data_IF_063221045628
#
_entry.id   IF_063221045628
#
_cell.length_a   1.000
_cell.length_b   1.000
_cell.length_c   1.000
_cell.angle_alpha   90.00
_cell.angle_beta   90.00
_cell.angle_gamma   90.00
#
_symmetry.space_group_name_H-M   'P 1'
#
loop_
_entity.id
_entity.type
_entity.pdbx_description
1 polymer ?
#
# COMPACT_ATOMS: atom_id res chain seq x y z
N UNK A 1 11.27 0.26 32.54
CA UNK A 1 12.06 1.48 31.31
C UNK A 1 13.25 2.11 31.51
N UNK A 2 14.47 2.21 30.82
CA UNK A 2 15.80 2.74 30.93
C UNK A 2 16.43 2.94 30.14
N UNK A 3 17.32 3.75 30.40
CA UNK A 3 18.02 4.56 28.81
C UNK A 3 17.88 3.51 27.70
N UNK A 4 17.76 4.20 26.33
CA UNK A 4 18.31 2.74 25.44
C UNK A 4 20.05 2.49 25.79
N UNK A 5 20.54 1.60 25.35
CA UNK A 5 21.53 0.89 25.07
C UNK A 5 22.52 1.73 24.30
N UNK A 6 23.63 2.04 24.51
CA UNK A 6 24.51 2.86 23.01
C UNK A 6 25.04 1.52 21.61
N UNK A 7 24.47 0.12 22.14
CA UNK A 7 24.52 -0.87 21.02
C UNK A 7 22.94 -0.59 20.30
N UNK A 8 22.06 -0.13 21.05
CA UNK A 8 20.82 0.07 20.25
C UNK A 8 20.97 1.16 19.64
N UNK A 9 21.76 2.06 20.34
CA UNK A 9 21.91 3.21 19.41
C UNK A 9 22.45 3.45 18.05
N UNK A 10 23.51 2.73 18.32
CA UNK A 10 24.25 2.41 16.96
C UNK A 10 23.53 1.53 16.27
N UNK A 11 22.45 0.66 16.14
CA UNK A 11 22.14 -0.31 15.19
C UNK A 11 21.03 0.93 14.63
N UNK A 12 20.22 1.85 15.72
CA UNK A 12 19.05 2.86 15.32
C UNK A 12 19.53 4.27 14.65
N UNK A 13 21.54 4.30 14.64
CA UNK A 13 22.13 5.64 14.22
C UNK A 13 22.42 5.01 12.75
N UNK A 14 22.94 4.03 12.73
CA UNK A 14 23.54 3.31 11.44
C UNK A 14 22.13 3.35 10.20
N UNK A 15 21.02 3.00 10.64
CA UNK A 15 19.83 2.93 9.84
C UNK A 15 19.16 4.24 8.99
N UNK A 16 18.87 5.09 11.16
CA UNK A 16 18.67 6.91 10.36
C UNK A 16 19.78 7.03 9.37
N UNK A 17 20.83 7.07 9.42
CA UNK A 17 22.29 7.90 8.74
C UNK A 17 21.95 7.25 7.31
N UNK A 18 21.68 5.99 6.60
CA UNK A 18 21.58 5.08 5.38
C UNK A 18 20.04 6.02 4.93
N UNK A 19 19.23 5.57 5.96
CA UNK A 19 17.84 6.55 5.18
C UNK A 19 17.97 7.92 4.76
N UNK A 20 18.59 8.63 5.76
CA UNK A 20 19.37 10.06 5.25
C UNK A 20 19.83 10.35 4.27
N UNK A 21 20.33 9.67 4.17
CA UNK A 21 21.39 9.70 3.14
C UNK A 21 20.62 9.39 1.74
N UNK A 22 20.55 8.62 1.79
CA UNK A 22 19.24 8.12 0.54
C UNK A 22 18.30 9.12 0.34
N UNK A 23 17.32 9.26 1.31
CA UNK A 23 16.54 10.07 0.83
C UNK A 23 16.85 11.70 0.62
N UNK A 24 18.25 12.56 0.73
CA UNK A 24 19.00 13.28 0.18
C UNK A 24 19.20 13.27 -1.22
N UNK A 25 19.47 12.02 -1.50
CA UNK A 25 19.87 11.83 -2.99
C UNK A 25 19.08 11.69 -3.93
N UNK A 26 17.83 11.08 -3.36
CA UNK A 26 16.40 10.82 -3.75
C UNK A 26 16.38 9.60 -3.75
N UNK A 27 15.20 8.84 -3.74
CA UNK A 27 14.93 7.35 -4.06
C UNK A 27 14.92 7.20 -5.02
N UNK A 28 15.65 5.66 -6.05
CA UNK A 28 15.46 5.24 -7.17
C UNK A 28 13.96 4.98 -7.51
N UNK A 29 13.49 4.58 -8.77
CA UNK A 29 12.54 3.89 -9.14
C UNK A 29 12.84 2.34 -8.92
N UNK A 30 11.49 1.99 -8.66
CA UNK A 30 11.36 0.55 -8.06
C UNK A 30 12.24 -0.72 -9.26
N UNK A 31 12.47 -0.32 -10.18
CA UNK A 31 12.94 -1.23 -11.08
C UNK A 31 14.35 -1.48 -11.03
N UNK A 32 15.05 -0.34 -10.75
CA UNK A 32 16.51 0.21 -10.41
C UNK A 32 16.43 -0.21 -8.66
N UNK A 33 17.55 -1.97 -8.89
CA UNK A 33 17.53 -2.66 -7.90
C UNK A 33 18.94 -2.50 -7.59
N UNK A 34 19.79 -2.08 -8.17
CA UNK A 34 21.46 -2.43 -7.92
C UNK A 34 21.93 -0.56 -8.08
N UNK A 35 21.29 -0.06 -7.44
CA UNK A 35 21.68 1.28 -7.10
C UNK A 35 22.43 1.49 -5.75
N UNK A 36 23.52 2.21 -5.35
CA UNK A 36 23.95 2.38 -4.11
C UNK A 36 24.36 3.20 -3.79
N UNK A 37 24.88 4.30 -2.39
CA UNK A 37 25.02 5.37 -1.71
C UNK A 37 26.43 4.85 -0.95
N UNK A 38 27.04 6.08 -0.73
CA UNK A 38 27.97 5.97 -0.10
C UNK A 38 27.38 6.53 1.28
N UNK A 39 27.92 6.05 2.69
CA UNK A 39 27.36 6.72 3.88
C UNK A 39 28.10 6.92 5.11
N UNK A 40 28.37 8.08 6.09
CA UNK A 40 29.59 8.51 6.55
C UNK A 40 28.79 9.13 7.47
N UNK A 41 28.65 8.40 9.24
CA UNK A 41 28.85 9.38 10.33
C UNK A 41 29.60 8.99 10.99
N UNK A 42 29.98 9.92 12.34
CA UNK A 42 30.51 10.18 13.16
C UNK A 42 29.82 9.84 14.66
N UNK A 43 30.96 9.39 16.36
CA UNK A 43 30.38 9.49 17.40
C UNK A 43 31.34 9.89 18.27
N UNK A 44 31.05 10.50 19.08
CA UNK A 44 31.99 10.34 20.10
C UNK A 44 32.24 9.95 21.37
N UNK A 45 33.25 9.16 22.46
CA UNK A 45 33.22 8.84 23.88
C UNK A 45 33.96 9.57 24.75
N UNK A 46 33.51 10.13 25.70
CA UNK A 46 34.54 11.26 26.42
C UNK A 46 34.11 10.53 27.93
N UNK A 47 34.41 10.67 29.31
CA UNK A 47 34.56 10.97 30.54
C UNK A 47 35.24 9.38 30.85
N UNK A 48 35.62 9.14 32.24
CA UNK A 48 35.78 8.18 32.77
C UNK A 48 35.13 6.71 32.83
N UNK A 49 36.15 5.48 32.45
CA UNK A 49 35.50 4.49 31.95
C UNK A 49 34.70 4.32 31.02
N UNK A 50 34.28 4.81 30.11
CA UNK A 50 33.75 4.96 28.38
C UNK A 50 34.15 4.49 27.76
N UNK A 51 33.87 3.24 27.55
CA UNK A 51 34.39 2.02 26.60
C UNK A 51 33.47 2.00 24.97
N UNK A 52 32.64 2.40 25.00
CA UNK A 52 31.57 2.81 24.09
C UNK A 52 32.51 2.68 22.39
N UNK A 53 33.73 3.21 22.68
CA UNK A 53 34.70 3.57 21.44
C UNK A 53 35.59 2.97 21.15
N UNK A 54 35.45 1.37 21.97
CA UNK A 54 36.88 0.49 21.80
C UNK A 54 36.77 -0.10 20.71
N UNK A 55 36.08 -0.22 20.20
CA UNK A 55 35.87 -0.69 17.90
C UNK A 55 37.57 -0.76 17.45
N UNK A 56 38.42 0.06 17.94
CA UNK A 56 39.71 0.19 18.05
C UNK A 56 40.93 0.73 19.19
N UNK A 57 40.45 -0.40 20.06
CA UNK A 57 41.02 -0.05 21.52
C UNK A 57 42.56 -0.43 21.36
N UNK A 58 43.15 -1.06 20.84
CA UNK A 58 44.78 -1.23 20.72
C UNK A 58 45.67 0.00 19.55
N UNK A 59 44.95 0.71 18.76
CA UNK A 59 45.50 1.55 17.86
C UNK A 59 44.47 3.10 17.88
N UNK A 60 43.92 3.64 19.22
CA UNK A 60 43.12 3.81 19.59
C UNK A 60 43.17 5.91 18.57
N UNK A 61 44.33 6.17 18.46
CA UNK A 61 44.58 7.34 18.00
C UNK A 61 45.16 7.15 16.52
N UNK A 62 44.14 7.74 15.51
CA UNK A 62 44.82 7.12 13.99
C UNK A 62 44.37 5.81 13.41
N UNK A 63 44.11 4.91 13.81
CA UNK A 63 43.82 3.53 13.74
C UNK A 63 42.37 3.75 12.56
N UNK A 64 42.61 2.37 12.45
CA UNK A 64 41.52 2.81 10.84
C UNK A 64 41.89 1.13 10.46
N UNK A 65 40.33 0.29 10.19
CA UNK A 65 40.01 -0.96 9.95
C UNK A 65 38.84 -1.34 9.03
N UNK A 66 38.93 -2.05 7.85
CA UNK A 66 37.92 -1.94 7.32
C UNK A 66 37.27 -3.79 7.60
N UNK A 67 35.77 -3.83 7.72
CA UNK A 67 35.22 -4.85 7.84
C UNK A 67 34.35 -4.62 6.90
N UNK A 68 33.50 -6.11 6.63
CA UNK A 68 32.43 -6.35 5.44
C UNK A 68 31.23 -6.89 6.47
N UNK A 69 30.19 -6.07 5.74
CA UNK A 69 28.99 -6.30 6.53
C UNK A 69 28.15 -6.71 5.56
N UNK A 70 26.76 -7.04 5.95
CA UNK A 70 25.64 -7.37 5.11
C UNK A 70 24.73 -6.30 5.00
N UNK A 71 24.19 -5.53 4.32
CA UNK A 71 23.11 -4.80 4.17
C UNK A 71 22.50 -5.16 3.23
N UNK A 72 21.12 -5.33 3.57
CA UNK A 72 20.27 -5.72 2.45
C UNK A 72 20.33 -6.93 1.76
N UNK A 73 20.85 -8.17 2.16
CA UNK A 73 21.73 -8.83 1.56
C UNK A 73 22.78 -8.97 0.28
N UNK A 74 23.10 -7.48 0.50
CA UNK A 74 24.41 -7.46 0.11
C UNK A 74 25.32 -7.19 0.74
N UNK A 75 27.17 -7.29 -0.31
CA UNK A 75 27.94 -7.27 0.67
C UNK A 75 28.46 -5.65 0.80
N UNK A 76 28.91 -4.92 1.95
CA UNK A 76 28.96 -3.61 2.17
C UNK A 76 30.44 -3.25 3.19
N UNK A 77 31.17 -2.66 2.17
CA UNK A 77 32.97 -2.56 2.90
C UNK A 77 32.46 -1.54 3.87
N UNK A 78 32.98 -1.35 4.67
CA UNK A 78 32.90 -0.78 6.15
C UNK A 78 34.20 -0.31 6.71
N UNK A 79 34.52 0.96 6.58
CA UNK A 79 35.59 1.84 7.34
C UNK A 79 35.58 2.20 8.47
N UNK A 80 35.52 1.78 9.38
CA UNK A 80 35.83 2.34 10.76
C UNK A 80 37.38 3.04 11.16
N UNK A 81 37.37 4.71 11.57
CA UNK A 81 38.73 4.87 11.66
C UNK A 81 38.59 5.48 13.35
N UNK A 82 39.19 6.08 14.30
CA UNK A 82 39.56 6.30 15.22
C UNK A 82 40.43 7.44 15.27
N UNK A 83 39.80 8.49 16.34
CA UNK A 83 41.05 9.44 16.60
C UNK A 83 40.49 9.87 17.65
N UNK A 84 42.05 10.24 18.60
CA UNK A 84 41.47 10.88 20.19
C UNK A 84 41.83 12.43 19.81
N UNK A 85 40.91 12.96 20.17
CA UNK A 85 41.13 14.78 20.23
C UNK A 85 41.09 15.17 21.67
N UNK A 86 42.21 16.01 22.41
CA UNK A 86 42.74 16.77 23.36
C UNK A 86 41.99 18.31 22.73
N UNK A 87 41.26 18.43 23.25
CA UNK A 87 40.48 20.42 22.78
C UNK A 87 41.53 20.85 23.90
N UNK A 88 41.59 22.31 23.30
CA UNK A 88 42.22 22.88 24.35
C UNK A 88 41.32 23.48 25.91
N UNK A 89 40.05 23.41 25.14
CA UNK A 89 39.21 23.73 26.67
C UNK A 89 38.01 22.56 26.49
N UNK A 90 38.14 21.37 27.16
CA UNK A 90 37.24 20.68 27.55
C UNK A 90 38.04 19.34 27.86
N UNK A 91 37.10 18.12 27.92
CA UNK A 91 37.16 16.82 28.48
C UNK A 91 37.78 16.16 26.68
N UNK A 92 38.76 15.27 27.16
CA UNK A 92 39.37 14.80 26.36
C UNK A 92 38.08 13.82 25.65
N UNK A 93 38.48 13.50 24.09
CA UNK A 93 36.88 12.60 23.83
C UNK A 93 37.68 11.74 22.44
N UNK A 94 37.58 10.62 22.45
CA UNK A 94 37.74 9.63 21.03
C UNK A 94 36.57 9.78 19.93
N UNK A 95 36.83 10.32 18.63
CA UNK A 95 35.65 10.06 17.88
C UNK A 95 36.43 8.74 16.46
N UNK A 96 34.89 8.23 16.37
CA UNK A 96 34.72 7.24 15.38
C UNK A 96 34.19 7.54 14.59
N UNK A 97 34.44 6.90 13.25
CA UNK A 97 34.69 7.75 12.17
C UNK A 97 33.81 6.29 11.51
N UNK A 98 32.59 6.10 10.91
CA UNK A 98 32.52 4.85 9.98
C UNK A 98 31.54 5.47 8.65
N UNK A 99 32.38 4.96 7.58
CA UNK A 99 32.27 5.16 5.92
C UNK A 99 32.06 3.63 5.76
N UNK A 100 30.83 3.88 5.50
CA UNK A 100 30.24 2.81 4.37
C UNK A 100 30.11 2.75 2.91
N UNK A 101 31.11 1.97 2.37
CA UNK A 101 30.64 2.24 0.80
C UNK A 101 29.91 1.35 0.11
N UNK A 102 29.31 1.86 -0.59
CA UNK A 102 28.30 1.25 -1.85
C UNK A 102 27.06 0.03 -0.95
N UNK A 103 26.85 1.19 0.04
CA UNK A 103 25.20 0.91 0.37
C UNK A 103 24.05 0.24 -0.42
N UNK A 104 23.37 -0.46 -0.72
CA UNK A 104 22.15 -0.94 -1.12
C UNK A 104 21.11 0.59 -1.05
N UNK A 105 20.41 1.28 -1.91
CA UNK A 105 19.23 2.19 -1.95
C UNK A 105 17.87 2.00 -2.62
N UNK A 106 18.49 0.23 -2.98
CA UNK A 106 17.08 -0.51 -3.60
C UNK A 106 15.66 -0.22 -2.13
N UNK A 107 14.46 0.29 -3.05
CA UNK A 107 13.19 0.01 -1.81
C UNK A 107 13.28 -0.97 -1.24
N UNK A 108 13.58 -2.21 -1.17
CA UNK A 108 13.85 -3.32 -0.19
C UNK A 108 14.68 -2.82 0.91
N UNK A 109 16.06 -2.26 0.21
CA UNK A 109 16.80 -2.52 1.07
C UNK A 109 16.58 -1.24 1.94
N UNK A 110 15.94 -0.22 1.68
CA UNK A 110 15.67 0.63 2.44
C UNK A 110 14.75 1.16 3.41
N UNK A 111 13.39 -0.47 3.23
CA UNK A 111 12.45 -0.68 3.75
C UNK A 111 13.03 -1.47 4.77
N UNK A 112 13.77 -2.20 4.61
CA UNK A 112 14.54 -2.68 5.90
C UNK A 112 15.55 -2.04 6.48
N UNK A 113 16.01 -1.00 6.27
CA UNK A 113 16.25 -0.40 7.24
C UNK A 113 15.30 0.54 8.01
N UNK A 114 14.04 1.17 7.70
CA UNK A 114 12.99 1.48 8.27
C UNK A 114 12.43 0.54 9.15
N UNK A 115 12.21 -0.73 8.87
CA UNK A 115 11.93 -1.64 9.88
C UNK A 115 13.02 -1.84 10.82
N UNK A 116 14.69 -1.67 10.66
CA UNK A 116 15.31 -1.99 11.95
C UNK A 116 15.53 -0.75 12.35
N UNK A 117 15.03 0.32 12.02
CA UNK A 117 14.75 1.81 12.90
C UNK A 117 14.04 1.54 14.08
N UNK A 118 12.31 1.38 13.48
CA UNK A 118 11.54 1.44 14.34
C UNK A 118 11.06 0.34 15.14
N UNK A 119 11.81 -0.96 14.78
CA UNK A 119 11.47 -2.21 15.68
C UNK A 119 12.73 -1.84 16.65
N UNK A 120 14.04 -1.18 16.49
CA UNK A 120 15.14 -1.25 17.45
C UNK A 120 14.59 -0.35 18.47
N UNK A 121 13.75 0.78 17.89
CA UNK A 121 12.87 1.64 19.18
C UNK A 121 11.66 0.70 20.09
N UNK A 122 11.11 -0.11 19.20
CA UNK A 122 9.98 -1.01 19.89
C UNK A 122 10.68 -1.67 20.91
N UNK A 123 11.64 -2.44 20.52
CA UNK A 123 12.12 -3.90 21.20
C UNK A 123 12.98 -2.93 22.68
N UNK A 124 13.85 -1.86 22.19
CA UNK A 124 14.36 -1.07 23.40
C UNK A 124 13.76 -0.62 24.28
N UNK A 125 12.59 -0.08 23.62
CA UNK A 125 11.26 0.81 24.90
C UNK A 125 12.08 1.62 25.45
N UNK A 126 13.00 2.53 25.40
CA UNK A 126 13.44 3.28 26.35
C UNK A 126 12.90 4.03 27.20
N UNK A 127 12.64 4.50 28.24
CA UNK A 127 12.35 5.73 28.95
C UNK A 127 12.74 7.04 27.94
N UNK A 128 11.24 8.50 28.04
CA UNK A 128 11.85 9.30 27.32
C UNK A 128 10.77 10.23 28.43
N UNK A 129 11.42 11.83 28.23
CA UNK A 129 10.37 12.86 28.91
C UNK A 129 10.77 13.61 28.15
N UNK A 130 9.47 14.25 28.13
CA UNK A 130 9.37 15.47 27.09
C UNK A 130 9.41 17.09 27.79
N UNK A 131 9.72 18.05 27.57
CA UNK A 131 9.28 19.17 28.37
C UNK A 131 7.51 19.51 28.61
N UNK A 132 7.53 19.42 29.65
CA UNK A 132 5.93 19.91 29.84
C UNK A 132 5.82 21.34 29.70
N UNK A 133 5.04 21.79 28.38
CA UNK A 133 4.72 22.70 28.11
C UNK A 133 6.00 23.73 27.27
N UNK A 134 6.05 24.15 26.04
CA UNK A 134 6.40 24.94 25.14
C UNK A 134 5.89 26.36 24.56
N UNK A 135 5.92 27.34 25.39
CA UNK A 135 5.55 28.42 24.87
C UNK A 135 4.85 28.58 22.57
N UNK A 136 3.81 28.47 22.92
CA UNK A 136 3.20 28.42 21.13
C UNK A 136 3.44 27.02 20.72
N UNK A 137 3.67 25.70 21.03
CA UNK A 137 3.59 24.64 20.47
C UNK A 137 2.58 24.16 20.99
N UNK A 138 3.13 22.94 19.72
CA UNK A 138 1.50 22.04 19.96
C UNK A 138 2.02 21.26 21.21
N UNK A 139 0.87 20.68 21.94
CA UNK A 139 1.15 20.58 23.64
C UNK A 139 0.47 19.07 23.09
N UNK A 140 1.59 17.71 23.93
CA UNK A 140 0.92 16.60 23.52
C UNK A 140 1.55 15.79 25.08
N UNK A 141 -0.29 15.36 25.24
CA UNK A 141 0.11 14.12 26.75
C UNK A 141 -0.05 12.92 26.37
N UNK A 142 1.40 12.47 27.00
CA UNK A 142 1.20 11.24 27.06
C UNK A 142 0.96 10.12 28.11
N UNK A 143 0.51 9.13 27.74
CA UNK A 143 0.07 8.40 28.63
C UNK A 143 1.19 7.38 29.22
N UNK A 144 2.63 7.56 28.97
CA UNK A 144 3.35 7.08 29.41
C UNK A 144 4.81 7.52 29.52
N UNK A 145 6.10 7.42 30.15
CA UNK A 145 7.09 8.05 29.84
C UNK A 145 8.36 6.55 29.35
N UNK A 146 7.16 5.91 28.63
CA UNK A 146 8.30 4.85 27.81
C UNK A 146 7.92 4.91 26.38
N UNK A 147 8.68 4.66 25.61
CA UNK A 147 8.38 4.83 23.97
C UNK A 147 7.63 3.95 23.50
N UNK A 148 7.46 2.79 23.41
CA UNK A 148 6.77 1.64 22.89
C UNK A 148 5.22 1.70 23.22
N UNK A 149 5.30 2.64 24.44
CA UNK A 149 3.58 2.51 25.33
C UNK A 149 3.35 3.96 25.16
N UNK A 150 4.07 4.99 24.77
CA UNK A 150 3.27 6.16 24.38
C UNK A 150 3.09 6.42 22.93
N UNK A 151 3.58 5.74 22.29
CA UNK A 151 3.82 5.96 20.77
C UNK A 151 3.23 4.54 20.10
N UNK A 152 2.29 3.86 21.03
CA UNK A 152 2.37 2.33 20.20
C UNK A 152 1.14 2.30 19.08
N UNK A 153 0.04 3.32 19.31
CA UNK A 153 -0.92 3.55 17.88
C UNK A 153 -0.14 3.91 16.80
N UNK A 154 1.17 5.04 16.69
CA UNK A 154 1.88 5.52 15.93
C UNK A 154 3.18 4.48 15.09
N UNK A 155 3.88 3.61 16.09
CA UNK A 155 4.37 2.51 15.87
C UNK A 155 4.18 1.18 15.20
N UNK A 156 2.80 0.96 15.85
CA UNK A 156 1.93 -0.20 14.59
C UNK A 156 1.82 0.27 13.25
N UNK A 157 0.83 1.59 12.98
CA UNK A 157 0.86 2.41 11.71
C UNK A 157 2.30 2.08 10.77
N UNK A 158 3.48 2.63 11.58
CA UNK A 158 4.40 2.84 11.19
C UNK A 158 5.00 1.53 10.27
N UNK A 159 4.95 0.52 11.38
CA UNK A 159 5.27 -1.05 11.27
C UNK A 159 4.20 -1.75 10.36
N UNK A 160 3.23 -1.23 10.02
CA UNK A 160 1.99 -1.95 8.72
C UNK A 160 2.45 -1.01 7.74
N UNK A 161 2.74 -0.36 7.56
CA UNK A 161 3.09 1.07 6.46
C UNK A 161 4.27 0.16 5.73
N UNK A 162 5.60 -0.29 6.77
CA UNK A 162 6.71 -0.86 6.41
C UNK A 162 6.47 -2.13 5.37
N UNK A 163 5.78 -3.35 6.14
CA UNK A 163 5.19 -4.18 5.99
C UNK A 163 4.71 -4.17 4.24
N UNK A 164 3.50 -3.19 3.95
CA UNK A 164 2.45 -3.12 3.04
C UNK A 164 3.90 -2.70 1.96
N UNK A 165 4.37 -2.20 1.97
CA UNK A 165 5.26 -1.38 1.38
C UNK A 165 6.45 -2.63 0.82
N UNK A 166 6.73 -2.86 1.82
CA UNK A 166 7.63 -4.32 1.19
C UNK A 166 7.33 -5.61 0.22
N UNK A 167 5.71 -5.77 0.84
CA UNK A 167 5.11 -6.66 0.42
C UNK A 167 4.36 -6.45 -1.38
N UNK A 168 4.27 -4.69 -1.73
CA UNK A 168 4.52 -4.38 -2.79
C UNK A 168 5.49 -4.01 -3.60
N UNK A 169 6.37 -4.12 -2.99
CA UNK A 169 8.12 -4.38 -3.68
C UNK A 169 7.95 -5.55 -4.18
N UNK A 170 7.66 -6.36 -3.49
CA UNK A 170 7.70 -8.37 -4.03
C UNK A 170 6.84 -8.22 -4.84
N UNK A 171 5.80 -7.54 -5.40
CA UNK A 171 5.29 -7.69 -6.61
C UNK A 171 5.59 -7.65 -7.92
N UNK A 172 6.67 -6.54 -7.55
CA UNK A 172 7.98 -6.26 -8.86
C UNK A 172 8.38 -7.42 -9.75
N UNK A 173 8.60 -8.42 -9.13
CA UNK A 173 9.27 -9.40 -9.35
C UNK A 173 8.10 -10.58 -10.25
N UNK A 174 7.35 -10.57 -9.92
CA UNK A 174 5.86 -11.05 -10.63
C UNK A 174 5.87 -10.62 -11.83
N UNK A 175 5.69 -9.01 -11.96
CA UNK A 175 5.26 -8.55 -12.94
C UNK A 175 6.64 -8.80 -14.03
N UNK A 176 7.94 -8.41 -13.89
CA UNK A 176 9.15 -8.53 -14.94
C UNK A 176 9.16 -10.28 -15.45
N UNK A 177 8.74 -10.77 -14.47
CA UNK A 177 8.61 -12.49 -14.53
C UNK A 177 7.54 -12.89 -15.69
N UNK A 178 6.16 -11.86 -16.06
CA UNK A 178 5.10 -12.21 -16.90
C UNK A 178 5.21 -11.10 -17.75
N UNK A 179 6.39 -10.54 -18.57
CA UNK A 179 6.10 -9.15 -19.44
C UNK A 179 4.81 -9.73 -20.85
N UNK A 180 4.75 -9.00 -21.30
CA UNK A 180 3.17 -8.66 -21.90
C UNK A 180 3.66 -8.35 -23.35
N UNK A 181 4.60 -8.60 -23.57
CA UNK A 181 5.30 -7.89 -25.22
C UNK A 181 5.09 -9.16 -26.33
N UNK A 182 5.02 -10.24 -25.67
CA UNK A 182 4.91 -11.22 -26.75
C UNK A 182 3.42 -10.49 -27.59
N UNK A 183 3.41 -11.00 -28.94
CA UNK A 183 2.33 -10.99 -29.31
C UNK A 183 1.59 -12.26 -29.23
N UNK A 184 0.16 -12.04 -28.93
CA UNK A 184 -1.02 -13.13 -29.06
C UNK A 184 -1.80 -13.39 -30.47
N UNK A 185 -2.06 -14.61 -30.79
CA UNK A 185 -2.99 -15.17 -31.59
C UNK A 185 -3.24 -16.37 -32.04
N UNK A 186 -4.02 -16.85 -32.99
CA UNK A 186 -3.87 -17.95 -33.36
C UNK A 186 -2.69 -18.18 -34.70
N UNK A 187 -1.24 -19.18 -34.22
CA UNK A 187 -1.11 -19.90 -35.33
C UNK A 187 -0.76 -20.44 -36.58
N UNK A 188 0.20 -19.85 -37.39
CA UNK A 188 -0.29 -20.71 -39.02
C UNK A 188 -1.24 -20.95 -39.68
N UNK A 189 -1.45 -19.24 -39.63
CA UNK A 189 -3.11 -18.99 -40.21
C UNK A 189 -4.03 -19.41 -39.80
N UNK A 190 -4.35 -20.09 -38.89
CA UNK A 190 -5.23 -20.75 -38.08
C UNK A 190 -6.54 -19.59 -37.11
N UNK A 191 -7.86 -19.23 -37.26
CA UNK A 191 -7.82 -18.71 -36.21
C UNK A 191 -7.99 -19.02 -34.48
N UNK A 192 -7.66 -18.10 -33.50
CA UNK A 192 -7.73 -18.12 -32.35
C UNK A 192 -8.52 -18.90 -31.29
N UNK A 193 -8.38 -19.82 -31.46
CA UNK A 193 -9.36 -20.44 -30.37
C UNK A 193 -8.80 -20.22 -28.61
N UNK A 194 -9.86 -19.70 -27.77
CA UNK A 194 -9.49 -19.82 -26.52
C UNK A 194 -9.50 -20.95 -25.46
N UNK A 195 -9.88 -22.08 -26.06
CA UNK A 195 -9.70 -23.49 -25.60
C UNK A 195 -8.29 -24.18 -25.36
N UNK A 196 -7.80 -23.44 -26.33
CA UNK A 196 -6.34 -24.32 -26.73
C UNK A 196 -5.00 -23.38 -26.98
N UNK A 197 -5.42 -22.33 -27.61
CA UNK A 197 -4.22 -21.53 -27.82
C UNK A 197 -4.34 -20.15 -26.60
N UNK A 198 -5.03 -20.03 -25.03
CA UNK A 198 -4.84 -18.90 -24.55
C UNK A 198 -3.67 -19.91 -23.13
N UNK A 199 -2.95 -20.41 -23.38
CA UNK A 199 -1.67 -20.41 -22.12
C UNK A 199 -1.31 -19.21 -21.83
N UNK A 200 -1.05 -18.26 -22.72
CA UNK A 200 -0.47 -16.92 -21.93
C UNK A 200 -1.48 -16.38 -20.95
N UNK A 201 -2.64 -16.61 -20.71
CA UNK A 201 -3.38 -15.75 -20.06
C UNK A 201 -3.08 -16.10 -18.91
N UNK A 202 -2.44 -17.01 -18.33
CA UNK A 202 -1.62 -17.55 -17.05
C UNK A 202 -0.93 -16.24 -16.17
N UNK A 203 0.27 -16.04 -17.36
CA UNK A 203 0.92 -15.19 -16.93
C UNK A 203 0.47 -13.99 -16.94
N UNK A 204 -0.42 -13.57 -17.84
CA UNK A 204 -1.31 -12.52 -18.23
C UNK A 204 -2.16 -11.81 -17.05
N UNK A 205 -2.56 -13.17 -16.34
CA UNK A 205 -3.95 -13.19 -15.12
C UNK A 205 -2.24 -12.53 -13.79
N UNK A 206 -1.53 -13.18 -13.67
CA UNK A 206 -0.07 -13.03 -12.99
C UNK A 206 -0.06 -11.52 -12.34
N UNK A 207 0.43 -10.97 -13.77
CA UNK A 207 1.04 -9.67 -13.87
C UNK A 207 -0.28 -9.13 -13.45
N UNK A 208 -1.47 -8.72 -13.87
CA UNK A 208 -2.66 -8.10 -13.89
C UNK A 208 -3.18 -7.78 -12.50
N UNK A 209 -2.97 -9.06 -11.76
CA UNK A 209 -3.43 -9.26 -10.29
C UNK A 209 -2.27 -8.82 -9.33
N UNK A 210 -1.28 -8.80 -9.52
CA UNK A 210 0.07 -8.32 -9.00
C UNK A 210 0.36 -6.19 -9.17
N UNK A 211 -0.04 -6.11 -10.36
CA UNK A 211 -0.66 -4.95 -10.92
C UNK A 211 -1.63 -3.93 -9.35
N UNK A 212 -2.43 -4.75 -9.37
CA UNK A 212 -4.01 -4.63 -8.83
C UNK A 212 -3.58 -4.45 -7.53
N UNK A 213 -2.70 -5.50 -6.93
CA UNK A 213 -2.09 -5.47 -5.59
C UNK A 213 -1.16 -4.43 -5.08
N UNK A 214 -0.70 -3.98 -6.20
CA UNK A 214 0.37 -3.13 -6.06
C UNK A 214 -0.44 -1.74 -5.49
N UNK A 215 -0.83 -1.73 -6.19
CA UNK A 215 -2.18 0.08 -6.33
C UNK A 215 -3.22 -0.37 -5.24
N UNK A 216 -3.48 -1.75 -4.47
CA UNK A 216 -4.22 -1.50 -3.10
C UNK A 216 -3.13 -1.17 -1.86
N UNK A 217 -2.07 -2.25 -2.25
CA UNK A 217 -1.01 -1.77 -0.87
C UNK A 217 -0.51 -0.15 -0.74
N UNK A 218 -0.69 0.79 -1.75
CA UNK A 218 -0.31 1.53 -1.77
C UNK A 218 -1.24 2.65 -1.67
N UNK A 219 -2.26 2.30 -1.54
CA UNK A 219 -3.56 2.96 -1.00
C UNK A 219 -3.71 2.64 0.44
N UNK A 220 -3.51 1.89 0.86
CA UNK A 220 -3.67 1.25 2.53
C UNK A 220 -2.30 1.86 2.85
N UNK A 221 -0.94 1.78 2.44
CA UNK A 221 0.37 2.74 3.19
C UNK A 221 -0.37 3.91 3.44
N UNK A 222 -0.88 4.83 2.67
CA UNK A 222 -1.41 6.01 2.51
C UNK A 222 -2.78 6.33 3.46
N UNK A 223 -3.76 5.56 3.64
CA UNK A 223 -4.66 5.93 4.61
C UNK A 223 -4.54 5.45 5.57
N UNK A 224 -3.58 4.44 6.21
CA UNK A 224 -3.13 4.28 7.51
C UNK A 224 -2.56 5.11 8.24
N UNK A 225 -1.64 6.32 7.85
CA UNK A 225 -1.07 7.65 8.23
C UNK A 225 -2.53 8.67 7.99
N UNK A 226 -2.77 8.82 7.12
CA UNK A 226 -3.80 10.12 6.19
C UNK A 226 -4.60 10.64 7.63
N UNK A 227 -4.21 11.83 8.33
CA UNK A 227 -4.88 12.75 9.13
C UNK A 227 -6.38 12.83 9.02
N UNK A 228 -6.99 12.68 7.84
CA UNK A 228 -8.49 12.52 7.90
C UNK A 228 -8.89 11.62 7.73
N UNK A 229 -7.92 10.12 8.35
CA UNK A 229 -8.84 8.89 8.78
C UNK A 229 -8.57 8.73 10.31
N UNK A 230 -7.46 9.49 10.76
CA UNK A 230 -7.17 9.49 12.18
C UNK A 230 -8.16 10.16 13.41
N UNK A 231 -8.40 10.13 14.47
CA UNK A 231 -8.73 10.69 15.51
C UNK A 231 -7.80 10.46 16.76
N UNK A 232 -8.36 11.46 17.79
CA UNK A 232 -7.69 11.43 18.98
C UNK A 232 -6.03 11.74 18.94
N UNK A 233 -5.48 11.58 20.02
CA UNK A 233 -3.75 11.45 20.30
C UNK A 233 -3.20 11.09 18.59
N UNK A 234 -3.43 10.12 17.97
CA UNK A 234 -2.70 9.74 16.75
C UNK A 234 -2.86 10.69 15.52
N UNK A 235 -3.99 11.03 15.48
CA UNK A 235 -4.15 11.81 14.44
C UNK A 235 -3.38 13.58 14.76
N UNK A 236 -3.46 13.92 16.61
CA UNK A 236 -2.47 14.98 16.50
C UNK A 236 -1.10 15.08 16.43
N UNK A 237 -0.89 13.71 16.47
CA UNK A 237 0.89 13.93 16.44
C UNK A 237 1.49 13.74 14.87
N UNK A 238 0.20 13.05 13.79
CA UNK A 238 0.69 13.29 12.42
C UNK A 238 0.36 14.32 12.56
N UNK A 239 -0.78 15.80 12.85
CA UNK A 239 -0.61 16.93 12.34
C UNK A 239 -0.18 17.87 12.73
N UNK A 240 0.45 17.80 14.26
CA UNK A 240 1.24 18.42 15.26
C UNK A 240 2.98 18.40 15.01
N UNK A 241 3.37 17.19 14.71
CA UNK A 241 4.78 16.84 14.73
C UNK A 241 5.24 16.01 13.56
N UNK A 242 4.61 15.14 13.23
CA UNK A 242 5.39 13.75 12.19
C UNK A 242 5.15 14.44 11.09
N UNK A 243 4.32 15.16 10.17
CA UNK A 243 3.54 15.90 8.98
C UNK A 243 4.29 17.53 9.25
N UNK A 244 5.14 17.62 10.08
CA UNK A 244 5.43 19.14 10.27
C UNK A 244 6.90 19.61 9.37
N UNK A 245 7.68 20.55 9.25
CA UNK A 245 9.12 20.69 9.35
C UNK A 245 9.11 22.47 9.78
N UNK A 246 8.32 23.14 9.31
CA UNK A 246 8.38 24.67 9.24
C UNK A 246 7.59 25.60 10.17
N UNK A 247 7.23 24.61 11.75
CA UNK A 247 6.84 25.21 12.69
C UNK A 247 7.50 26.17 13.21
N UNK A 248 6.86 27.84 13.88
CA UNK A 248 7.58 28.23 14.45
C UNK A 248 8.85 27.27 15.78
N UNK A 249 10.42 27.81 15.58
CA UNK A 249 11.36 27.32 16.41
C UNK A 249 10.75 27.02 18.08
N UNK A 250 10.49 26.34 18.56
CA UNK A 250 9.86 25.70 20.03
C UNK A 250 11.74 26.12 20.99
N UNK A 251 12.98 26.24 20.59
CA UNK A 251 13.93 26.66 20.84
C UNK A 251 14.13 28.43 21.12
N UNK A 252 13.61 29.09 21.01
CA UNK A 252 13.13 30.47 21.41
C UNK A 252 13.99 31.18 20.09
N UNK A 253 14.07 30.70 18.88
CA UNK A 253 14.88 31.27 17.76
C UNK A 253 13.71 31.74 16.81
N UNK A 254 14.08 33.13 16.39
CA UNK A 254 13.06 33.56 15.32
C UNK A 254 13.26 32.89 13.85
N UNK A 255 12.97 31.62 14.17
CA UNK A 255 13.16 30.57 12.44
C UNK A 255 12.01 29.25 12.70
N UNK A 256 12.56 28.74 11.69
CA UNK A 256 11.36 27.38 11.96
C UNK A 256 11.78 26.00 12.37
N UNK A 257 11.31 25.21 12.97
CA UNK A 257 12.09 23.89 13.29
C UNK A 257 12.65 23.18 11.68
N UNK A 258 12.72 23.15 11.00
CA UNK A 258 13.51 22.31 9.66
C UNK A 258 13.87 22.85 8.41
N UNK A 259 14.65 21.95 8.02
CA UNK A 259 15.19 22.03 6.48
C UNK A 259 14.84 20.80 5.82
N UNK A 260 15.57 21.29 4.73
CA UNK A 260 14.96 19.94 3.50
C UNK A 260 15.12 18.77 4.05
N UNK A 261 14.72 17.57 3.18
CA UNK A 261 14.99 16.22 3.51
C UNK A 261 16.32 15.57 3.27
N UNK A 262 16.60 14.57 4.84
CA UNK A 262 18.29 14.45 4.98
C UNK A 262 19.10 15.57 5.63
N UNK A 263 18.35 16.64 5.79
CA UNK A 263 19.05 17.33 6.51
C UNK A 263 18.63 17.46 7.79
N UNK A 264 19.86 17.74 8.72
CA UNK A 264 19.42 17.54 10.21
C UNK A 264 20.12 19.34 10.90
N UNK A 265 19.29 19.70 11.59
CA UNK A 265 19.69 20.92 12.07
C UNK A 265 19.29 21.12 13.36
N UNK A 266 19.74 22.51 14.47
CA UNK A 266 19.54 22.28 15.49
C UNK A 266 18.36 22.40 15.83
N UNK A 267 17.39 22.62 14.89
CA UNK A 267 15.69 22.92 15.31
C UNK A 267 15.01 21.41 15.00
N UNK A 268 15.69 20.72 14.18
CA UNK A 268 14.75 19.60 13.27
C UNK A 268 14.10 18.91 14.49
N UNK A 269 14.56 18.69 16.16
CA UNK A 269 13.84 18.11 17.21
C UNK A 269 12.52 18.45 17.42
N UNK A 270 11.73 17.39 17.42
CA UNK A 270 10.29 18.00 17.97
C UNK A 270 9.09 18.39 16.66
N UNK A 271 10.06 17.20 15.17
CA UNK A 271 9.13 17.96 14.14
C UNK A 271 9.56 16.33 13.10
N UNK A 272 9.04 16.03 12.23
CA UNK A 272 9.03 15.02 11.32
C UNK A 272 10.27 15.53 10.13
N UNK A 273 9.79 16.47 9.33
CA UNK A 273 11.17 17.12 8.39
C UNK A 273 11.64 15.73 7.30
N UNK A 274 10.33 15.05 7.44
CA UNK A 274 10.75 13.76 5.90
C UNK A 274 9.73 13.91 5.05
N UNK A 275 8.98 15.56 4.50
CA UNK A 275 7.74 15.40 3.92
C UNK A 275 6.69 14.77 4.29
N UNK A 276 6.29 14.39 5.29
CA UNK A 276 5.29 13.33 5.61
C UNK A 276 4.10 14.19 4.96
N UNK A 277 3.66 15.15 5.11
CA UNK A 277 2.30 16.01 4.53
C UNK A 277 2.10 15.52 2.29
N UNK A 278 3.90 16.53 2.41
CA UNK A 278 3.89 16.23 0.82
C UNK A 278 4.04 14.86 0.29
N UNK A 279 4.37 13.73 1.08
CA UNK A 279 4.00 13.00 0.68
C UNK A 279 2.63 11.99 0.26
N UNK A 280 1.98 11.87 1.59
CA UNK A 280 0.69 11.42 1.38
C UNK A 280 -0.01 12.43 0.47
N UNK A 281 0.20 13.65 0.34
CA UNK A 281 -0.59 14.23 -1.03
C UNK A 281 -0.37 13.92 -2.41
N UNK A 282 1.35 13.63 -2.51
CA UNK A 282 1.74 12.83 -3.59
C UNK A 282 0.83 11.90 -4.24
N UNK A 283 1.18 10.88 -3.06
CA UNK A 283 0.59 9.68 -3.07
C UNK A 283 -1.06 9.45 -3.48
N UNK A 284 -1.71 10.25 -2.53
CA UNK A 284 -3.40 10.45 -3.53
C UNK A 284 -3.72 10.78 -4.71
N UNK A 285 -2.35 12.29 -4.67
CA UNK A 285 -2.72 12.44 -6.30
C UNK A 285 -2.39 11.74 -7.70
N UNK A 286 -0.77 10.99 -7.01
CA UNK A 286 -0.77 9.56 -8.15
C UNK A 286 -1.68 8.68 -8.21
N UNK A 287 -2.65 8.08 -6.94
CA UNK A 287 -3.65 7.08 -7.17
C UNK A 287 -4.56 7.40 -7.87
N UNK A 288 -4.88 8.87 -7.26
CA UNK A 288 -5.79 9.49 -8.30
C UNK A 288 -5.93 10.06 -9.91
N UNK A 289 -4.56 10.04 -10.15
CA UNK A 289 -4.76 9.89 -11.10
C UNK A 289 -3.88 8.54 -12.50
N UNK A 290 -3.67 7.19 -11.59
CA UNK A 290 -3.68 6.24 -11.83
C UNK A 290 -5.19 5.63 -12.23
N UNK A 291 -6.57 6.27 -12.32
CA UNK A 291 -7.70 5.95 -12.95
C UNK A 291 -7.68 4.65 -14.24
N UNK A 292 -6.85 5.50 -15.12
CA UNK A 292 -7.32 5.09 -16.24
C UNK A 292 -6.26 3.47 -16.39
N UNK A 293 -5.69 3.55 -15.86
CA UNK A 293 -4.48 2.22 -15.65
C UNK A 293 -4.69 1.25 -14.81
N UNK A 294 -5.89 1.66 -14.07
CA UNK A 294 -6.62 1.09 -13.06
C UNK A 294 -7.65 -0.16 -13.72
N UNK A 295 -8.30 1.06 -14.69
CA UNK A 295 -9.37 0.52 -15.63
C UNK A 295 -8.73 -0.57 -16.63
N UNK A 296 -7.95 -0.37 -16.68
CA UNK A 296 -6.90 -1.24 -17.75
C UNK A 296 -6.22 -2.42 -17.07
N UNK A 297 -6.08 -2.45 -15.91
CA UNK A 297 -5.55 -3.96 -14.87
C UNK A 297 -6.69 -4.57 -15.04
N UNK A 298 -7.91 -4.02 -14.53
CA UNK A 298 -9.22 -4.58 -14.21
C UNK A 298 -9.71 -5.12 -15.56
N UNK A 299 -9.86 -4.89 -16.64
CA UNK A 299 -9.77 -4.93 -17.82
C UNK A 299 -8.78 -6.38 -18.79
N UNK A 300 -7.57 -6.32 -18.25
CA UNK A 300 -6.95 -7.33 -18.14
C UNK A 300 -6.91 -8.60 -17.54
N UNK A 301 -7.27 -8.43 -16.00
CA UNK A 301 -7.16 -9.23 -15.04
C UNK A 301 -9.01 -10.15 -15.14
N UNK A 302 -9.80 -9.08 -15.66
CA UNK A 302 -11.14 -10.03 -16.23
C UNK A 302 -10.79 -10.81 -17.97
N UNK A 303 -10.39 -10.34 -18.50
CA UNK A 303 -9.92 -10.71 -19.94
C UNK A 303 -8.83 -11.89 -19.39
N UNK A 304 -8.30 -12.21 -19.06
CA UNK A 304 -7.17 -13.37 -18.52
C UNK A 304 -7.35 -14.47 -17.56
N UNK A 305 -8.17 -14.27 -16.41
CA UNK A 305 -9.43 -14.87 -15.82
C UNK A 305 -10.46 -15.54 -16.69
N UNK A 306 -11.16 -14.89 -17.69
CA UNK A 306 -11.60 -15.38 -18.54
C UNK A 306 -10.96 -16.40 -19.26
N UNK A 307 -10.36 -16.29 -19.92
CA UNK A 307 -9.01 -16.96 -20.73
C UNK A 307 -8.65 -18.37 -20.32
N UNK A 308 -8.22 -17.90 -18.79
CA UNK A 308 -7.64 -19.47 -18.01
C UNK A 308 -8.72 -20.13 -17.76
N UNK A 309 -9.95 -19.87 -17.51
CA UNK A 309 -11.06 -20.54 -17.38
C UNK A 309 -12.57 -20.09 -18.11
N UNK A 310 -11.72 -20.27 -19.31
CA UNK A 310 -12.61 -20.16 -20.83
C UNK A 310 -14.34 -21.09 -21.09
N UNK A 311 -13.87 -22.36 -20.41
CA UNK A 311 -14.70 -23.33 -20.68
C UNK A 311 -15.75 -23.24 -19.44
N UNK A 312 -15.10 -23.09 -17.98
CA UNK A 312 -16.11 -22.52 -16.93
C UNK A 312 -16.83 -21.54 -17.07
N UNK A 313 -16.24 -20.02 -17.74
CA UNK A 313 -16.75 -18.73 -17.86
C UNK A 313 -18.20 -19.27 -18.95
N UNK A 314 -17.41 -19.72 -19.81
CA UNK A 314 -18.91 -20.32 -21.01
C UNK A 314 -19.87 -20.46 -20.75
N UNK A 315 -19.94 -21.88 -19.84
CA UNK A 315 -21.21 -22.53 -19.49
C UNK A 315 -21.51 -21.89 -18.14
N UNK A 316 -21.03 -20.55 -17.73
CA UNK A 316 -21.53 -19.78 -16.38
C UNK A 316 -22.40 -19.44 -17.10
N UNK A 317 -21.80 -18.47 -18.53
CA UNK A 317 -22.71 -17.36 -19.09
C UNK A 317 -24.09 -18.33 -19.70
N UNK A 318 -24.05 -19.40 -19.82
CA UNK A 318 -25.03 -20.32 -20.43
C UNK A 318 -26.14 -20.80 -19.30
N UNK A 319 -25.97 -20.56 -18.04
CA UNK A 319 -26.26 -20.66 -16.97
C UNK A 319 -27.30 -19.41 -16.34
N UNK A 320 -26.26 -18.22 -16.58
CA UNK A 320 -27.09 -17.33 -16.64
C UNK A 320 -27.93 -17.15 -17.47
N UNK A 321 -28.26 -17.51 -18.44
CA UNK A 321 -28.95 -17.23 -19.42
C UNK A 321 -30.01 -17.75 -18.91
N UNK A 322 -30.23 -19.65 -18.67
CA UNK A 322 -30.97 -19.96 -17.94
C UNK A 322 -31.55 -19.80 -17.35
N UNK A 323 -31.23 -19.13 -15.91
CA UNK A 323 -31.46 -17.68 -14.93
C UNK A 323 -32.35 -17.06 -15.30
N UNK A 324 -31.85 -16.06 -16.35
CA UNK A 324 -32.78 -15.01 -16.59
C UNK A 324 -34.26 -15.49 -17.08
N UNK A 325 -34.20 -16.57 -17.97
CA UNK A 325 -34.99 -17.07 -19.03
C UNK A 325 -36.60 -17.39 -17.95
N UNK A 326 -35.72 -18.15 -17.10
CA UNK A 326 -36.46 -18.63 -15.81
C UNK A 326 -37.12 -17.60 -14.98
N UNK A 327 -36.42 -16.69 -15.05
CA UNK A 327 -36.60 -15.31 -13.94
C UNK A 327 -37.97 -14.99 -14.50
N UNK A 328 -37.58 -14.07 -16.10
CA UNK A 328 -38.51 -13.69 -17.13
C UNK A 328 -40.06 -14.77 -17.16
N UNK A 329 -40.13 -16.13 -16.99
CA UNK A 329 -41.22 -16.38 -16.86
C UNK A 329 -41.88 -16.69 -16.08
N UNK A 330 -41.29 -15.70 -14.49
CA UNK A 330 -42.25 -15.32 -13.54
C UNK A 330 -42.99 -14.05 -13.34
N UNK A 331 -42.57 -13.03 -14.34
CA UNK A 331 -42.94 -11.62 -14.63
C UNK A 331 -44.23 -11.62 -14.92
N UNK A 332 -45.73 -11.18 -14.21
CA UNK A 332 -46.83 -11.25 -15.07
C UNK A 332 -46.86 -10.27 -16.21
N UNK A 333 -47.37 -10.43 -17.45
CA UNK A 333 -47.82 -9.26 -18.61
C UNK A 333 -46.05 -9.10 -19.40
N UNK A 334 -45.51 -9.79 -19.27
CA UNK A 334 -43.92 -9.54 -19.70
C UNK A 334 -43.91 -10.65 -20.90
N UNK A 335 -44.51 -10.57 -21.60
CA UNK A 335 -44.32 -10.87 -22.91
C UNK A 335 -43.82 -10.28 -24.11
N UNK A 336 -43.98 -9.18 -24.24
CA UNK A 336 -42.90 -8.68 -24.93
C UNK A 336 -40.83 -8.36 -24.36
N UNK A 337 -41.27 -9.00 -23.07
CA UNK A 337 -39.76 -8.96 -22.65
C UNK A 337 -39.09 -10.26 -22.63
N UNK A 338 -39.87 -11.36 -22.83
CA UNK A 338 -39.20 -12.73 -23.27
C UNK A 338 -37.84 -12.74 -24.30
N UNK A 339 -37.99 -11.89 -25.44
CA UNK A 339 -37.14 -11.46 -26.16
C UNK A 339 -35.61 -10.68 -25.66
N UNK A 340 -35.71 -10.72 -23.92
CA UNK A 340 -34.22 -9.78 -23.44
C UNK A 340 -33.15 -10.50 -24.00
N UNK A 341 -33.27 -11.67 -23.69
CA UNK A 341 -32.42 -12.47 -24.17
C UNK A 341 -32.86 -13.80 -25.09
N UNK A 342 -32.11 -14.25 -25.79
CA UNK A 342 -31.59 -14.97 -27.27
C UNK A 342 -30.29 -15.57 -27.25
N UNK A 343 -30.82 -17.33 -27.93
CA UNK A 343 -28.96 -17.68 -27.97
C UNK A 343 -29.11 -18.61 -29.72
N UNK A 344 -28.25 -18.18 -30.33
CA UNK A 344 -28.25 -19.42 -31.64
C UNK A 344 -27.45 -20.39 -31.61
N UNK A 345 -27.42 -21.23 -32.16
CA UNK A 345 -26.22 -22.55 -32.25
C UNK A 345 -25.32 -22.53 -33.26
N UNK A 346 -24.05 -22.52 -33.36
CA UNK A 346 -23.27 -21.71 -34.60
C UNK A 346 -21.96 -23.56 -34.49
N UNK A 347 -22.36 -24.79 -34.86
CA UNK A 347 -21.86 -25.77 -35.21
C UNK A 347 -20.58 -25.66 -35.76
N UNK A 348 -20.30 -24.62 -36.53
CA UNK A 348 -19.28 -24.52 -37.49
C UNK A 348 -18.41 -23.22 -36.81
N UNK A 349 -18.13 -22.73 -35.76
CA UNK A 349 -17.24 -22.08 -34.63
C UNK A 349 -15.91 -22.43 -35.08
N UNK A 350 -15.27 -21.95 -35.64
CA UNK A 350 -13.90 -22.49 -35.59
C UNK A 350 -12.92 -22.09 -34.61
N UNK A 351 -13.69 -21.09 -33.47
CA UNK A 351 -13.01 -21.22 -32.14
C UNK A 351 -13.77 -21.51 -30.86
N UNK A 352 -14.56 -22.85 -31.38
CA UNK A 352 -15.37 -24.06 -30.55
C UNK A 352 -16.42 -23.11 -29.43
N UNK A 353 -16.90 -22.20 -30.19
CA UNK A 353 -18.11 -21.38 -29.34
C UNK A 353 -19.19 -21.65 -30.34
N UNK A 354 -19.60 -22.61 -29.70
CA UNK A 354 -21.03 -23.00 -30.48
C UNK A 354 -22.64 -22.65 -30.48
N UNK A 355 -22.25 -21.43 -29.44
CA UNK A 355 -23.85 -20.91 -28.97
C UNK A 355 -23.32 -19.50 -29.14
N UNK A 356 -23.97 -18.85 -29.60
CA UNK A 356 -23.99 -16.85 -29.66
C UNK A 356 -25.29 -16.47 -28.44
N UNK A 357 -24.85 -16.21 -27.89
CA UNK A 357 -25.61 -14.91 -26.87
C UNK A 357 -25.80 -13.76 -26.97
N UNK A 358 -27.02 -13.61 -27.33
CA UNK A 358 -27.43 -12.06 -27.50
C UNK A 358 -28.46 -11.24 -26.57
N UNK A 359 -28.45 -10.09 -26.33
CA UNK A 359 -29.28 -9.38 -25.38
C UNK A 359 -30.27 -8.01 -26.82
N UNK A 360 -31.43 -8.29 -26.47
CA UNK A 360 -31.91 -6.87 -27.05
C UNK A 360 -32.32 -6.14 -26.19
N UNK A 361 -31.64 -5.05 -26.84
CA UNK A 361 -31.50 -3.30 -26.06
C UNK A 361 -32.52 -3.22 -25.54
N UNK A 362 -33.85 -2.96 -26.85
CA UNK A 362 -34.94 -2.24 -26.15
C UNK A 362 -35.54 -2.81 -25.10
N UNK A 363 -35.60 -4.50 -25.17
CA UNK A 363 -36.70 -4.86 -24.31
C UNK A 363 -35.88 -5.16 -22.59
N UNK A 364 -34.43 -5.02 -22.93
CA UNK A 364 -33.60 -4.55 -21.72
C UNK A 364 -33.76 -3.06 -21.22
N UNK A 365 -33.41 -2.07 -21.92
CA UNK A 365 -34.06 -0.89 -21.63
C UNK A 365 -35.05 -0.63 -20.90
N UNK A 366 -36.09 -0.96 -21.20
CA UNK A 366 -37.40 -1.27 -20.98
C UNK A 366 -37.20 -2.47 -19.41
N UNK A 367 -36.74 -3.03 -19.28
CA UNK A 367 -36.46 -3.62 -18.30
C UNK A 367 -35.93 -2.84 -16.80
N UNK A 368 -34.94 -1.97 -17.47
CA UNK A 368 -33.95 -1.12 -16.48
C UNK A 368 -35.00 0.01 -15.58
N UNK A 369 -36.03 0.55 -17.07
CA UNK A 369 -36.72 1.74 -16.68
C UNK A 369 -38.20 1.17 -15.51
N UNK A 370 -38.38 0.11 -15.72
CA UNK A 370 -39.93 -0.77 -14.69
C UNK A 370 -38.91 -0.97 -13.43
N UNK A 371 -37.60 -1.28 -13.42
CA UNK A 371 -36.97 -1.14 -12.02
C UNK A 371 -37.03 0.24 -11.43
N UNK A 372 -36.41 1.14 -11.93
CA UNK A 372 -35.76 2.49 -11.35
C UNK A 372 -37.33 3.19 -11.08
N UNK A 373 -38.54 2.52 -11.22
CA UNK A 373 -40.15 3.10 -10.98
C UNK A 373 -40.15 2.71 -10.33
N UNK A 374 -40.35 0.98 -9.91
CA UNK A 374 -40.83 0.35 -8.47
C UNK A 374 -39.34 0.82 -8.34
N UNK A 375 -38.64 0.64 -7.84
CA UNK A 375 -37.49 1.62 -6.96
C UNK A 375 -37.74 2.63 -6.32
N UNK A 376 -38.31 3.34 -7.18
CA UNK A 376 -39.00 4.86 -6.67
C UNK A 376 -40.20 5.08 -6.29
N UNK A 377 -41.12 3.64 -6.39
CA UNK A 377 -42.44 3.97 -5.82
C UNK A 377 -42.85 3.88 -4.14
N UNK A 378 -43.25 4.73 -3.86
CA UNK A 378 -43.30 4.90 -2.17
C UNK A 378 -44.21 4.24 -1.13
N UNK A 379 -44.96 3.24 -2.37
CA UNK A 379 -45.50 2.12 -1.15
C UNK A 379 -45.08 0.88 -1.58
N UNK A 380 -43.84 0.89 -1.39
CA UNK A 380 -43.04 -0.90 -1.93
C UNK A 380 -42.84 -0.90 -0.63
N UNK A 381 -42.92 -0.16 0.82
CA UNK A 381 -42.44 -0.54 2.19
C UNK A 381 -43.57 -0.29 2.66
N UNK A 382 -44.96 -0.30 2.29
CA UNK A 382 -46.18 -0.22 3.24
C UNK A 382 -46.84 -1.60 2.60
N UNK A 383 -47.06 -2.12 3.55
CA UNK A 383 -47.55 -3.42 3.54
C UNK A 383 -49.49 -3.21 3.64
N UNK A 384 -49.84 -3.88 3.04
CA UNK A 384 -51.54 -4.01 3.17
C UNK A 384 -52.72 -3.52 3.22
N UNK A 385 -53.78 -3.70 2.17
CA UNK A 385 -55.04 -3.96 2.42
C UNK A 385 -55.67 -5.31 1.54
N UNK A 386 -56.21 -6.15 2.48
CA UNK A 386 -56.73 -7.27 1.95
C UNK A 386 -57.74 -7.52 0.98
N UNK A 387 -57.97 -7.70 0.03
CA UNK A 387 -59.24 -8.32 -0.77
C UNK A 387 -58.61 -9.95 -0.97
N UNK A 388 -59.70 -11.09 -1.29
CA UNK A 388 -59.37 -11.88 -1.53
C UNK A 388 -59.16 -12.68 -2.93
N UNK A 389 -58.47 -13.74 -3.67
CA UNK A 389 -58.23 -14.65 -4.22
C UNK A 389 -57.41 -14.53 -4.91
N UNK A 390 -55.86 -14.64 -5.38
CA UNK A 390 -55.12 -15.31 -6.32
C UNK A 390 -53.64 -15.85 -5.78
N UNK A 391 -53.17 -16.69 -6.70
CA UNK A 391 -52.15 -17.66 -6.30
C UNK A 391 -50.97 -16.48 -6.49
N UNK A 392 -49.79 -16.63 -6.02
CA UNK A 392 -48.66 -16.03 -5.64
C UNK A 392 -47.60 -15.68 -4.76
N UNK A 393 -46.42 -17.15 -5.03
CA UNK A 393 -45.56 -17.20 -4.29
C UNK A 393 -44.79 -15.66 -3.96
N UNK A 394 -44.93 -14.93 -2.72
CA UNK A 394 -44.04 -14.21 -2.56
C UNK A 394 -43.32 -14.77 -1.28
N UNK A 395 -41.94 -15.50 -1.72
CA UNK A 395 -41.16 -14.87 -1.32
C UNK A 395 -39.71 -15.96 -1.41
N UNK A 396 -39.12 -14.80 -2.23
CA UNK A 396 -37.14 -15.26 -2.34
C UNK A 396 -36.69 -14.29 -1.46
N UNK A 397 -36.32 -14.47 -0.82
CA UNK A 397 -34.93 -13.49 -0.06
C UNK A 397 -34.00 -13.11 -0.56
N UNK A 398 -33.81 -12.10 -1.72
CA UNK A 398 -32.88 -11.67 -2.59
C UNK A 398 -32.14 -11.04 -1.39
N UNK A 399 -30.33 -11.77 -0.94
CA UNK A 399 -29.84 -11.42 -0.54
C UNK A 399 -28.63 -10.68 -1.68
N UNK A 400 -28.69 -9.58 -1.49
CA UNK A 400 -27.66 -8.32 -2.32
C UNK A 400 -26.33 -8.33 -1.54
N UNK A 401 -25.29 -9.44 -2.08
CA UNK A 401 -24.07 -9.64 -1.47
C UNK A 401 -23.29 -8.89 -2.38
N UNK A 402 -23.51 -7.07 -2.34
CA UNK A 402 -22.60 -6.50 -3.27
C UNK A 402 -21.27 -5.75 -2.11
N UNK A 403 -20.04 -6.28 -2.33
CA UNK A 403 -18.49 -5.48 -2.28
C UNK A 403 -18.97 -4.37 -2.61
N UNK A 404 -18.87 -3.55 -1.94
CA UNK A 404 -18.42 -1.89 -2.29
C UNK A 404 -17.27 -1.66 -2.21
N UNK A 405 -16.10 -1.54 -2.20
CA UNK A 405 -14.88 -1.07 -2.31
C UNK A 405 -15.15 0.51 -2.76
N UNK A 406 -14.65 1.18 -1.68
CA UNK A 406 -14.56 2.62 -1.95
C UNK A 406 -13.40 2.98 -1.76
N UNK A 407 -12.98 4.52 -2.86
CA UNK A 407 -11.56 4.58 -3.07
C UNK A 407 -11.44 6.20 -2.80
N UNK A 408 -10.12 6.35 -1.80
CA UNK A 408 -10.24 7.85 -1.48
C UNK A 408 -11.04 8.65 -0.46
N UNK A 409 -10.47 10.19 0.13
CA UNK A 409 -10.80 10.27 1.29
C UNK A 409 -12.68 10.79 1.63
N UNK A 410 -13.32 11.06 0.49
CA UNK A 410 -14.55 11.36 -0.02
C UNK A 410 -15.58 10.12 -0.73
N UNK A 411 -15.35 9.20 -0.31
CA UNK A 411 -15.57 7.58 -1.35
C UNK A 411 -16.62 8.28 -2.32
N UNK A 412 -15.82 9.25 -3.34
CA UNK A 412 -16.17 9.65 -4.59
C UNK A 412 -15.79 8.57 -5.63
N UNK A 413 -15.37 7.75 -5.86
CA UNK A 413 -14.65 6.64 -6.77
C UNK A 413 -14.88 5.13 -5.94
N UNK A 414 -16.30 4.68 -6.67
CA UNK A 414 -15.99 3.10 -6.30
C UNK A 414 -16.43 2.36 -7.13
N UNK A 415 -15.65 1.12 -7.03
CA UNK A 415 -16.09 0.17 -7.62
C UNK A 415 -18.14 -0.91 -6.97
N UNK A 416 -18.12 -0.91 -7.86
CA UNK A 416 -19.55 -2.11 -7.33
C UNK A 416 -19.46 -3.43 -8.24
N UNK A 417 -18.92 -4.02 -7.54
CA UNK A 417 -19.26 -5.43 -7.65
C UNK A 417 -20.58 -6.19 -7.52
N UNK A 418 -21.21 -6.53 -8.21
CA UNK A 418 -22.77 -7.04 -8.15
C UNK A 418 -22.70 -8.40 -9.20
N UNK A 419 -22.30 -9.59 -7.72
CA UNK A 419 -22.68 -10.85 -8.00
C UNK A 419 -24.33 -11.40 -7.34
N UNK A 420 -24.83 -11.69 -8.93
CA UNK A 420 -26.30 -12.06 -8.10
C UNK A 420 -26.13 -13.56 -8.38
N UNK A 421 -26.24 -13.94 -7.06
CA UNK A 421 -26.75 -15.59 -6.60
C UNK A 421 -28.32 -15.29 -6.83
N UNK A 422 -29.17 -15.96 -7.53
CA UNK A 422 -30.78 -16.49 -7.20
C UNK A 422 -30.14 -18.25 -6.94
N UNK A 423 -30.76 -18.46 -5.37
CA UNK A 423 -30.56 -19.47 -5.31
C UNK A 423 -31.97 -19.91 -4.64
N UNK A 424 -32.94 -20.97 -5.09
CA UNK A 424 -33.77 -21.39 -5.64
C UNK A 424 -34.25 -23.19 -5.97
N UNK A 425 -33.71 -23.40 -4.99
CA UNK A 425 -34.85 -24.72 -5.11
C UNK A 425 -35.72 -24.88 -4.34
N UNK A 426 -37.24 -25.67 -5.10
CA UNK A 426 -38.19 -25.81 -4.71
C UNK A 426 -39.46 -24.81 -3.86
#
# INVERSE_FOLDING_TARGET
>A
YGPMSIENFKKLNEAYQILQTALKNGLPVLKENNGTVNVTYTYTCSGEGNNNCDALKNNRNGGSKTETQTIGGKSVNTTISSKVVQPANGAAYTEITNALNGVPDSAQALLAQASTLINTINTACPYFTAPNSQPNGPKWEWPSNKLCGAFSEEISAIQKMITDAQELVNQTSVINSNEQTAQVGGSGGKPFNPFTDASFAQGMLANAQAQAKMLNLADQVGQTINPENLTGTFKNFVTGFLATCKNPSTAGTGGTQGSAPGTVTTQTFASGCAYVEQTITNLNNSIAHFGTQEQQIEQAENIADTLVNFKSRYNELGNTYNSITTALSKIPNAQSLQNVVSQKKNPYSPQGIETNYYLNQNSYNQIQTINQELGRNPFRKVGIVSSQTNNGAMNGIGIQVGYKQFFGQKRKWGARYYGFFDYNHA
#
